data_IF_647853853408
#
_entry.id   IF_647853853408
#
_cell.length_a   1.000
_cell.length_b   1.000
_cell.length_c   1.000
_cell.angle_alpha   90.00
_cell.angle_beta   90.00
_cell.angle_gamma   90.00
#
_symmetry.space_group_name_H-M   'P 1'
#
loop_
_entity.id
_entity.type
_entity.pdbx_description
1 polymer ?
#
# COMPACT_ATOMS: atom_id res chain seq x y z
N UNK A 1 13.21 5.90 -0.81
CA UNK A 1 13.07 5.40 -2.48
C UNK A 1 14.28 6.84 -3.01
N UNK A 2 14.56 7.23 -2.38
CA UNK A 2 15.61 8.66 -3.24
C UNK A 2 17.38 8.10 -2.79
N UNK A 3 17.32 7.45 -1.75
CA UNK A 3 19.00 6.83 -1.73
C UNK A 3 19.62 5.79 -2.34
N UNK A 4 19.26 5.65 -2.94
CA UNK A 4 20.01 3.86 -4.29
C UNK A 4 20.88 5.10 -4.90
N UNK A 5 22.42 4.51 -5.10
CA UNK A 5 23.36 5.76 -5.77
C UNK A 5 22.94 5.65 -7.08
N UNK A 6 22.10 4.64 -7.99
CA UNK A 6 22.10 4.76 -9.36
C UNK A 6 20.88 5.80 -9.76
N UNK A 7 20.28 5.86 -8.87
CA UNK A 7 19.46 7.54 -8.95
C UNK A 7 20.41 8.96 -9.63
N UNK A 8 20.99 9.42 -9.32
CA UNK A 8 21.44 10.64 -8.81
C UNK A 8 22.62 10.64 -9.76
N UNK A 9 23.13 9.44 -10.35
CA UNK A 9 24.22 8.81 -11.56
C UNK A 9 23.10 8.94 -13.01
N UNK A 10 21.78 8.88 -12.83
CA UNK A 10 20.94 8.33 -13.99
C UNK A 10 21.33 7.13 -14.54
N UNK A 11 21.39 5.84 -14.11
CA UNK A 11 22.60 4.89 -14.07
C UNK A 11 21.46 3.71 -14.18
N UNK A 12 19.52 3.57 -14.01
CA UNK A 12 19.30 2.77 -14.26
C UNK A 12 18.24 2.68 -15.06
N UNK A 13 18.55 1.08 -15.72
CA UNK A 13 17.45 0.40 -16.85
C UNK A 13 15.70 0.13 -16.54
N UNK A 14 15.42 -0.57 -17.73
CA UNK A 14 14.18 -0.69 -17.14
C UNK A 14 14.22 -2.24 -16.10
N UNK A 15 15.25 -2.67 -15.93
CA UNK A 15 15.45 -3.92 -15.44
C UNK A 15 15.68 -3.37 -14.29
N UNK A 16 15.83 -2.08 -13.76
CA UNK A 16 16.63 -1.78 -12.73
C UNK A 16 15.88 -2.73 -11.31
N UNK A 17 14.71 -2.69 -11.39
CA UNK A 17 14.15 -3.61 -10.39
C UNK A 17 14.53 -5.12 -10.03
N UNK A 18 14.46 -5.34 -11.31
CA UNK A 18 14.65 -6.89 -11.38
C UNK A 18 16.21 -7.16 -10.86
N UNK A 19 16.97 -6.27 -11.32
CA UNK A 19 18.88 -6.46 -10.72
C UNK A 19 18.86 -6.13 -9.23
N UNK A 20 17.99 -5.07 -8.81
CA UNK A 20 18.73 -4.82 -7.79
C UNK A 20 17.33 -4.96 -5.96
N UNK A 21 16.30 -5.46 -6.35
CA UNK A 21 15.61 -5.90 -5.66
C UNK A 21 15.23 -6.86 -6.22
N UNK A 22 15.94 -8.69 -5.10
CA UNK A 22 15.06 -9.82 -4.85
C UNK A 22 13.92 -10.29 -3.79
N UNK A 23 12.95 -10.88 -4.06
CA UNK A 23 12.20 -11.15 -3.43
C UNK A 23 11.86 -11.00 -1.92
N UNK A 24 13.56 -11.50 -1.48
CA UNK A 24 13.95 -11.66 -0.47
C UNK A 24 14.25 -10.14 0.60
N UNK A 25 14.16 -9.35 -0.02
CA UNK A 25 13.76 -7.65 0.20
C UNK A 25 12.83 -6.90 0.64
N UNK A 26 11.73 -8.02 -0.04
CA UNK A 26 10.17 -7.48 0.66
C UNK A 26 9.76 -8.14 1.79
N UNK A 27 10.59 -9.10 2.30
CA UNK A 27 10.29 -9.59 3.31
C UNK A 27 10.29 -8.38 5.01
N UNK A 28 8.88 -7.86 5.33
CA UNK A 28 9.28 -6.79 5.89
C UNK A 28 9.50 -7.76 7.37
N UNK A 29 10.63 -7.02 7.91
CA UNK A 29 10.93 -7.30 9.55
C UNK A 29 10.21 -6.18 10.48
N UNK A 30 9.07 -6.94 10.75
CA UNK A 30 8.15 -6.13 11.81
C UNK A 30 9.21 -5.53 12.75
N UNK A 31 8.94 -4.32 12.85
CA UNK A 31 9.21 -3.76 14.33
C UNK A 31 8.97 -3.96 15.06
N UNK A 32 9.41 -4.33 16.16
CA UNK A 32 8.78 -4.77 17.91
C UNK A 32 7.15 -4.03 17.80
N UNK A 33 7.90 -2.51 17.70
CA UNK A 33 6.32 -1.53 18.13
C UNK A 33 5.55 -1.64 16.93
N UNK A 34 5.73 -1.69 16.13
CA UNK A 34 4.67 -1.94 14.69
C UNK A 34 4.00 -2.91 15.07
N UNK A 35 4.07 -4.19 15.31
CA UNK A 35 3.60 -5.53 15.69
C UNK A 35 3.44 -5.44 17.20
N UNK A 36 3.21 -4.68 18.30
CA UNK A 36 2.24 -4.52 19.69
C UNK A 36 1.09 -3.38 18.92
N UNK A 37 1.44 -2.47 18.43
CA UNK A 37 0.38 -1.32 17.78
C UNK A 37 -0.76 -2.32 17.37
N UNK A 38 -0.11 -3.32 16.40
CA UNK A 38 -0.86 -3.97 15.17
C UNK A 38 -2.03 -4.91 16.06
N UNK A 39 -1.10 -5.29 17.20
CA UNK A 39 -1.91 -6.20 18.11
C UNK A 39 -2.79 -5.88 18.37
N UNK A 40 -2.40 -4.95 19.17
CA UNK A 40 -3.77 -3.60 20.01
C UNK A 40 -5.20 -3.12 18.85
N UNK A 41 -4.50 -2.82 18.11
CA UNK A 41 -5.98 -2.65 16.97
C UNK A 41 -6.34 -3.62 16.48
N UNK A 42 -5.88 -5.05 16.43
CA UNK A 42 -6.79 -6.20 15.97
C UNK A 42 -7.46 -6.53 17.04
N UNK A 43 -7.17 -6.25 18.49
CA UNK A 43 -7.86 -6.36 19.46
C UNK A 43 -8.82 -5.89 19.96
N UNK A 44 -9.45 -4.05 19.52
CA UNK A 44 -10.25 -3.19 19.18
C UNK A 44 -10.84 -3.21 18.60
N UNK A 45 -10.50 -4.36 16.97
CA UNK A 45 -11.33 -4.47 15.94
C UNK A 45 -12.19 -5.83 16.47
N UNK A 46 -11.41 -6.81 16.95
CA UNK A 46 -12.20 -7.77 17.27
C UNK A 46 -13.96 -7.72 17.94
N UNK A 47 -14.37 -6.88 18.09
CA UNK A 47 -15.58 -6.25 18.33
C UNK A 47 -16.79 -5.56 17.08
N UNK A 48 -16.02 -5.37 16.12
CA UNK A 48 -16.45 -4.64 14.90
C UNK A 48 -16.21 -5.68 14.35
N UNK A 49 -17.74 -6.53 13.18
CA UNK A 49 -17.26 -7.18 12.38
C UNK A 49 -16.29 -7.03 10.98
N UNK A 50 -14.89 -7.86 10.85
CA UNK A 50 -13.63 -7.38 10.05
C UNK A 50 -14.49 -7.76 8.71
N UNK A 51 -14.79 -7.01 7.73
CA UNK A 51 -14.75 -6.80 6.77
C UNK A 51 -13.69 -7.32 5.86
N UNK A 52 -14.17 -8.94 5.43
CA UNK A 52 -13.13 -9.32 4.45
C UNK A 52 -13.07 -8.67 3.29
N UNK A 53 -11.80 -7.24 2.82
CA UNK A 53 -11.64 -6.88 2.00
C UNK A 53 -11.78 -7.77 0.87
N UNK A 54 -13.20 -7.97 0.10
CA UNK A 54 -12.83 -9.18 -1.44
C UNK A 54 -11.50 -8.08 -2.32
N UNK A 55 -10.82 -7.98 -2.59
CA UNK A 55 -9.69 -7.60 -4.26
C UNK A 55 -10.37 -8.39 -5.39
N UNK A 56 -11.86 -7.84 -5.18
CA UNK A 56 -12.18 -7.95 -6.22
C UNK A 56 -12.38 -6.82 -7.18
N UNK A 57 -12.25 -6.86 -8.68
CA UNK A 57 -12.18 -6.15 -9.21
C UNK A 57 -13.59 -6.60 -10.24
N UNK A 58 -14.29 -6.50 -10.07
CA UNK A 58 -15.66 -6.69 -10.49
C UNK A 58 -16.29 -5.32 -11.51
N UNK A 59 -15.55 -6.06 -13.19
CA UNK A 59 -16.09 -5.02 -13.80
C UNK A 59 -17.54 -5.90 -14.28
N UNK A 60 -18.02 -4.67 -13.73
CA UNK A 60 -19.73 -4.95 -13.79
C UNK A 60 -20.26 -3.38 -13.29
N UNK A 61 -20.66 -2.02 -14.31
CA UNK A 61 -22.00 -1.70 -14.54
C UNK A 61 -22.70 -0.61 -12.86
N UNK A 62 -21.76 -0.82 -11.88
CA UNK A 62 -22.67 0.07 -10.70
C UNK A 62 -21.78 1.11 -10.65
N UNK A 63 -22.93 1.79 -10.28
CA UNK A 63 -22.39 3.47 -9.85
C UNK A 63 -21.27 3.68 -8.95
N UNK A 64 -20.11 3.76 -9.34
CA UNK A 64 -18.90 3.87 -8.85
C UNK A 64 -19.19 5.45 -7.78
N UNK A 65 -19.28 4.90 -6.24
CA UNK A 65 -19.64 6.41 -5.81
C UNK A 65 -18.53 7.19 -5.51
N UNK A 66 -18.96 8.27 -5.77
CA UNK A 66 -17.44 9.45 -5.90
C UNK A 66 -17.01 9.70 -4.86
N UNK A 67 -15.70 9.47 -4.68
CA UNK A 67 -14.87 9.73 -3.79
C UNK A 67 -14.72 11.23 -3.24
N UNK A 68 -14.65 11.46 -1.80
CA UNK A 68 -14.92 12.48 -1.55
C UNK A 68 -13.86 13.67 -2.17
N UNK A 69 -12.39 13.06 -2.42
CA UNK A 69 -11.29 13.92 -3.06
C UNK A 69 -12.06 14.45 -4.14
N UNK A 70 -13.07 13.59 -5.08
CA UNK A 70 -12.97 14.33 -6.62
C UNK A 70 -14.46 15.60 -6.04
N UNK A 71 -15.23 15.34 -5.02
CA UNK A 71 -16.27 16.37 -4.52
C UNK A 71 -15.56 17.25 -3.70
N UNK A 72 -14.30 17.74 -3.37
CA UNK A 72 -13.33 18.69 -2.83
C UNK A 72 -12.83 19.51 -3.83
N UNK A 73 -12.43 18.77 -4.81
CA UNK A 73 -11.64 19.49 -5.90
C UNK A 73 -13.06 20.31 -6.74
N UNK A 74 -13.99 19.72 -7.22
CA UNK A 74 -15.51 20.52 -8.12
C UNK A 74 -15.54 21.58 -7.32
N UNK A 75 -15.62 21.79 -5.47
CA UNK A 75 -16.62 22.72 -5.01
C UNK A 75 -15.67 23.85 -5.06
N UNK A 76 -14.42 24.36 -5.59
CA UNK A 76 -13.59 25.33 -5.95
C UNK A 76 -13.65 25.75 -7.27
#
# INVERSE_FOLDING_TARGET
MLYHPAFPSDDFDTNFVRNHFQPSVLQPTPSPELAQLAAFLLGEQKGAGAATASNGAAAGGAAVPVSNWKKNRLAR
#
